data_IF_226709917199
#
_entry.id   IF_226709917199
#
_cell.length_a   1.000
_cell.length_b   1.000
_cell.length_c   1.000
_cell.angle_alpha   90.00
_cell.angle_beta   90.00
_cell.angle_gamma   90.00
#
_symmetry.space_group_name_H-M   'P 1'
#
loop_
_entity.id
_entity.type
_entity.pdbx_description
1 polymer ?
#
# COMPACT_ATOMS: atom_id res chain seq x y z
N UNK A 1 6.47 1.61 -17.15
CA UNK A 1 7.04 0.52 -16.36
C UNK A 1 6.94 0.62 -15.14
N UNK A 2 6.08 -0.94 -14.55
CA UNK A 2 6.08 -0.71 -12.86
C UNK A 2 7.51 0.13 -12.33
N UNK A 3 7.82 0.66 -11.38
CA UNK A 3 8.82 1.01 -10.91
C UNK A 3 9.34 -0.39 -10.01
N UNK A 4 11.01 -0.48 -10.78
CA UNK A 4 11.68 -1.36 -9.73
C UNK A 4 11.91 -1.65 -8.61
N UNK A 5 11.83 -0.16 -8.25
CA UNK A 5 11.71 -0.41 -6.23
C UNK A 5 11.55 0.80 -5.35
N UNK A 6 9.53 0.87 -5.41
CA UNK A 6 9.38 1.97 -4.50
C UNK A 6 9.13 1.76 -3.69
N UNK A 7 9.57 3.06 -3.23
CA UNK A 7 9.41 3.34 -1.67
C UNK A 7 8.53 2.77 -0.99
N UNK A 8 8.81 2.88 0.29
CA UNK A 8 7.80 2.51 1.21
C UNK A 8 6.33 3.11 1.59
N UNK A 9 5.22 3.06 1.01
CA UNK A 9 4.28 4.07 1.09
C UNK A 9 4.07 5.02 2.47
N UNK A 10 4.47 4.61 3.38
CA UNK A 10 4.67 5.83 4.28
C UNK A 10 5.21 6.49 4.37
N UNK A 11 6.46 6.78 3.89
CA UNK A 11 7.54 8.01 3.02
C UNK A 11 7.04 9.17 2.52
N UNK A 12 5.71 8.73 1.73
CA UNK A 12 4.75 9.54 0.91
C UNK A 12 3.78 9.98 2.26
N UNK A 13 3.90 9.50 3.06
CA UNK A 13 2.61 9.69 4.58
C UNK A 13 3.30 10.95 4.76
N UNK A 14 4.77 10.78 5.43
CA UNK A 14 5.64 11.73 6.06
C UNK A 14 5.87 12.73 4.96
N UNK A 15 6.35 12.75 3.45
CA UNK A 15 7.07 13.93 3.40
C UNK A 15 5.42 15.12 2.49
N UNK A 16 4.65 14.42 1.92
CA UNK A 16 3.84 14.67 1.19
C UNK A 16 2.45 15.34 2.01
N UNK A 17 2.18 14.91 2.88
CA UNK A 17 1.02 14.83 4.13
C UNK A 17 1.90 15.74 5.24
N UNK A 18 2.48 15.12 6.31
CA UNK A 18 3.18 15.53 7.73
C UNK A 18 3.78 16.69 7.81
N UNK A 19 4.85 16.40 6.47
CA UNK A 19 6.13 17.51 6.70
C UNK A 19 5.90 18.63 5.75
N UNK A 20 4.68 18.28 4.42
CA UNK A 20 4.42 19.39 3.45
C UNK A 20 3.43 20.33 4.24
N UNK A 21 2.48 20.12 5.04
CA UNK A 21 1.83 20.61 6.08
C UNK A 21 2.14 21.25 7.44
N UNK A 22 3.69 21.16 7.60
CA UNK A 22 4.41 21.42 8.89
C UNK A 22 3.75 20.98 10.42
N UNK A 23 3.07 19.86 10.00
CA UNK A 23 2.25 18.72 11.21
C UNK A 23 3.78 17.75 11.64
N UNK A 24 3.57 17.91 13.23
CA UNK A 24 4.24 16.95 13.84
C UNK A 24 3.90 15.63 13.77
N UNK A 25 4.40 14.50 13.78
CA UNK A 25 3.64 12.67 13.99
C UNK A 25 3.01 13.01 15.25
N UNK A 26 2.62 13.56 16.18
CA UNK A 26 1.64 13.71 17.02
C UNK A 26 0.36 14.40 17.02
N UNK A 27 0.43 15.35 16.34
CA UNK A 27 -0.44 16.15 15.44
C UNK A 27 -0.87 15.88 14.17
N UNK A 28 -0.38 14.92 14.00
CA UNK A 28 -0.91 14.15 12.41
C UNK A 28 -1.57 12.83 12.84
N UNK A 29 -1.27 11.91 13.99
CA UNK A 29 -1.67 10.83 14.70
C UNK A 29 -3.50 11.36 15.08
N UNK A 30 -3.14 12.16 15.53
CA UNK A 30 -4.49 12.66 16.58
C UNK A 30 -5.36 13.12 15.62
N UNK A 31 -5.45 13.88 14.45
CA UNK A 31 -6.15 13.95 13.28
C UNK A 31 -6.30 12.52 12.05
N UNK A 32 -5.54 12.15 12.25
CA UNK A 32 -5.40 10.40 11.78
C UNK A 32 -6.84 9.33 12.62
N UNK A 33 -6.79 9.98 14.09
CA UNK A 33 -7.38 9.01 15.06
C UNK A 33 -6.84 7.63 15.34
N UNK A 34 -5.64 7.74 15.61
CA UNK A 34 -4.47 6.42 15.74
C UNK A 34 -3.31 6.99 16.55
N UNK A 35 -3.00 5.75 17.63
CA UNK A 35 -1.80 6.22 18.24
C UNK A 35 -0.48 6.98 17.73
N UNK A 36 0.18 7.81 18.54
CA UNK A 36 1.42 8.43 17.72
C UNK A 36 2.64 6.98 17.27
N UNK A 37 2.37 5.69 17.74
CA UNK A 37 3.26 4.41 17.70
C UNK A 37 2.54 4.24 16.29
N UNK A 38 1.21 3.44 16.25
CA UNK A 38 0.88 3.62 14.80
C UNK A 38 1.59 4.28 13.73
N UNK A 39 0.99 5.34 13.67
CA UNK A 39 1.73 6.43 12.81
C UNK A 39 2.86 6.20 12.43
N UNK A 40 3.99 6.31 13.25
CA UNK A 40 5.36 6.23 13.87
C UNK A 40 5.76 4.69 13.28
N UNK A 41 5.00 4.22 12.99
CA UNK A 41 5.71 2.59 13.05
C UNK A 41 5.92 2.78 11.04
N UNK A 42 4.21 3.54 10.37
CA UNK A 42 3.69 3.62 9.31
C UNK A 42 4.90 4.91 8.09
N UNK A 43 5.45 5.99 8.89
CA UNK A 43 6.17 6.55 8.51
C UNK A 43 7.89 6.65 8.57
N UNK A 44 7.96 5.57 9.17
CA UNK A 44 9.62 4.90 9.65
C UNK A 44 9.19 3.64 8.76
N UNK A 45 8.39 3.57 7.83
CA UNK A 45 8.71 2.33 7.08
C UNK A 45 8.67 0.49 7.80
N UNK A 46 7.89 0.68 8.71
CA UNK A 46 7.58 -0.71 9.71
C UNK A 46 6.33 -1.55 9.63
N UNK A 47 5.44 -0.33 8.93
CA UNK A 47 3.91 -0.95 9.11
C UNK A 47 3.41 -0.45 7.55
N UNK A 48 2.57 -1.52 7.44
CA UNK A 48 2.28 -0.99 6.19
C UNK A 48 0.51 0.02 5.83
N UNK A 49 0.18 0.75 4.67
CA UNK A 49 -1.46 1.04 4.94
C UNK A 49 -2.02 0.15 4.75
N UNK A 50 -3.14 -0.04 5.79
CA UNK A 50 -4.07 -0.75 5.78
C UNK A 50 -5.41 -0.11 5.30
N UNK A 51 -6.25 -0.67 4.69
CA UNK A 51 -7.65 -0.71 3.96
C UNK A 51 -8.46 1.18 4.84
N UNK A 52 -8.37 0.41 6.23
CA UNK A 52 -8.83 1.30 7.56
C UNK A 52 -7.74 2.64 7.49
N UNK A 53 -6.64 2.71 7.51
CA UNK A 53 -5.79 3.81 7.30
C UNK A 53 -5.54 4.26 5.83
N UNK A 54 -6.22 3.96 4.79
CA UNK A 54 -6.01 4.38 3.39
C UNK A 54 -6.99 5.40 3.31
N UNK A 55 -8.29 4.89 4.44
CA UNK A 55 -9.36 5.51 4.27
C UNK A 55 -9.55 6.90 5.06
N UNK A 56 -8.68 6.57 6.53
CA UNK A 56 -8.07 7.61 7.19
C UNK A 56 -7.22 8.63 6.72
N UNK A 57 -6.38 8.31 5.75
CA UNK A 57 -5.58 9.58 4.92
C UNK A 57 -6.52 9.92 4.00
N UNK A 58 -7.52 9.38 3.30
CA UNK A 58 -8.03 10.24 2.25
C UNK A 58 -8.76 11.39 2.94
N UNK A 59 -9.04 10.84 3.97
CA UNK A 59 -10.47 11.58 4.73
C UNK A 59 -9.47 13.12 5.20
N UNK A 60 -8.03 12.95 5.87
CA UNK A 60 -7.16 14.04 6.72
C UNK A 60 -6.47 14.45 5.23
N UNK A 61 -6.03 13.93 4.35
CA UNK A 61 -5.40 14.47 3.30
C UNK A 61 -5.41 14.51 1.63
N UNK A 62 -6.84 13.63 1.11
CA UNK A 62 -7.11 13.43 0.09
C UNK A 62 -6.24 12.34 -0.62
N UNK A 63 -5.96 12.68 -2.15
CA UNK A 63 -5.99 11.69 -2.54
C UNK A 63 -6.30 10.05 -3.10
N UNK A 64 -7.18 10.09 -2.41
CA UNK A 64 -8.21 9.18 -2.79
C UNK A 64 -7.90 7.46 -1.76
N UNK A 65 -8.69 6.30 -1.61
CA UNK A 65 -7.72 5.65 -0.27
C UNK A 65 -7.27 4.23 -1.51
N UNK A 66 -8.07 4.20 -2.55
CA UNK A 66 -7.39 3.22 -3.45
C UNK A 66 -6.09 3.55 -3.63
N UNK A 67 -5.72 5.20 -4.10
CA UNK A 67 -4.39 5.66 -4.60
C UNK A 67 -3.20 5.07 -3.41
N UNK A 68 -3.59 5.22 -2.41
CA UNK A 68 -2.57 4.64 -1.36
C UNK A 68 -2.78 3.19 -1.48
N UNK A 69 -3.53 2.33 -1.24
CA UNK A 69 -3.65 1.29 -1.22
C UNK A 69 -2.58 0.73 -2.76
N UNK A 70 -2.70 1.19 -3.64
CA UNK A 70 -2.18 0.98 -5.25
C UNK A 70 -0.88 1.46 -4.78
N UNK A 71 -0.25 2.34 -4.11
CA UNK A 71 0.69 2.58 -4.07
C UNK A 71 1.93 1.22 -2.85
N UNK A 72 0.80 0.81 -1.82
CA UNK A 72 0.85 0.03 -0.92
C UNK A 72 1.32 -1.59 -1.68
N UNK A 73 0.50 -1.90 -2.49
CA UNK A 73 0.15 -2.85 -3.41
C UNK A 73 1.43 -2.85 -4.21
N UNK A 74 2.15 -1.96 -4.71
CA UNK A 74 3.30 -1.93 -5.52
C UNK A 74 4.16 -2.23 -4.52
N UNK A 75 4.49 -1.76 -3.36
CA UNK A 75 5.52 -1.69 -2.49
C UNK A 75 5.84 -3.35 -2.58
N UNK A 76 4.70 -4.04 -1.69
CA UNK A 76 4.33 -4.90 -0.95
C UNK A 76 4.83 -6.24 -2.53
N UNK A 77 4.38 -6.25 -3.57
CA UNK A 77 4.72 -6.96 -4.76
C UNK A 77 6.08 -7.04 -4.74
N UNK A 78 7.17 -5.38 -4.88
CA UNK A 78 8.31 -5.21 -4.78
C UNK A 78 8.70 -6.42 -3.60
N UNK A 79 8.38 -6.21 -2.56
CA UNK A 79 9.21 -7.13 -1.18
C UNK A 79 8.86 -8.21 -1.89
N UNK A 80 7.60 -8.91 -2.09
CA UNK A 80 7.18 -10.40 -2.64
C UNK A 80 8.11 -11.25 -3.46
N UNK A 81 8.77 -9.72 -4.68
CA UNK A 81 9.27 -10.51 -5.97
C UNK A 81 10.87 -10.83 -5.39
N UNK A 82 11.60 -10.14 -4.50
CA UNK A 82 12.84 -10.53 -4.07
C UNK A 82 12.93 -11.90 -3.37
N UNK A 83 11.48 -12.59 -3.13
CA UNK A 83 11.62 -14.23 -2.21
C UNK A 83 11.07 -14.99 -3.40
N UNK A 84 10.37 -14.43 -4.31
CA UNK A 84 9.75 -15.42 -5.15
C UNK A 84 10.23 -16.92 -5.11
N UNK A 85 11.38 -16.86 -5.61
CA UNK A 85 12.20 -18.55 -5.67
C UNK A 85 11.57 -19.91 -4.64
N UNK A 86 11.58 -19.07 -3.03
CA UNK A 86 11.02 -19.72 -2.19
C UNK A 86 9.43 -19.75 -2.28
N UNK A 87 8.61 -19.33 -3.20
CA UNK A 87 7.23 -19.77 -3.17
C UNK A 87 6.84 -20.75 -3.89
N UNK A 88 6.67 -22.09 -3.71
CA UNK A 88 6.26 -23.28 -3.85
C UNK A 88 4.89 -23.32 -4.46
N UNK A 89 4.26 -23.10 -5.83
CA UNK A 89 2.99 -23.08 -6.52
C UNK A 89 2.88 -24.52 -7.49
N UNK A 90 1.45 -24.90 -7.75
CA UNK A 90 1.38 -25.71 -8.71
C UNK A 90 0.75 -24.90 -9.87
N UNK A 91 1.21 -24.93 -11.37
CA UNK A 91 0.48 -24.40 -12.20
C UNK A 91 -1.09 -24.92 -12.37
N UNK A 92 -2.08 -24.26 -12.15
CA UNK A 92 -3.48 -24.84 -12.69
C UNK A 92 -3.25 -24.90 -14.35
N UNK A 93 -3.44 -25.99 -15.03
CA UNK A 93 -3.73 -26.10 -15.93
C UNK A 93 -4.62 -25.57 -16.68
N UNK A 94 -4.91 -24.54 -17.66
CA UNK A 94 -6.46 -24.24 -17.67
C UNK A 94 -6.95 -25.22 -19.15
N UNK A 95 -7.61 -26.04 -18.69
CA UNK A 95 -8.57 -26.81 -19.83
C UNK A 95 -8.96 -25.74 -20.39
N UNK A 96 -8.66 -25.89 -21.94
CA UNK A 96 -9.39 -25.29 -23.05
C UNK A 96 -10.85 -25.37 -22.22
N UNK A 97 -11.38 -24.05 -22.41
CA UNK A 97 -13.08 -23.83 -22.30
C UNK A 97 -13.78 -24.16 -23.61
N UNK A 98 -14.15 -25.21 -24.06
CA UNK A 98 -14.48 -25.52 -25.18
C UNK A 98 -15.57 -24.25 -25.73
N UNK A 99 -15.27 -23.98 -27.35
CA UNK A 99 -15.69 -23.20 -27.87
C UNK A 99 -17.44 -24.04 -28.03
N UNK A 100 -18.32 -23.09 -27.88
CA UNK A 100 -19.73 -23.39 -27.80
C UNK A 100 -20.26 -23.41 -29.26
N UNK A 101 -20.23 -25.16 -29.66
CA UNK A 101 -20.94 -25.32 -30.71
C UNK A 101 -22.61 -24.87 -31.09
N UNK A 102 -22.14 -23.63 -31.83
CA UNK A 102 -23.53 -23.17 -32.41
C UNK A 102 -23.99 -24.49 -33.32
N UNK A 103 -25.36 -24.91 -33.01
CA UNK A 103 -25.76 -25.87 -33.72
C UNK A 103 -27.32 -24.85 -34.28
#
# INVERSE_FOLDING_TARGET
MPMKNPPHPGLSVRYDCIEALGLTTTAAAKILGVTRQTLNNLVNGKSGISAEMAIRLDKAFGGGAETWLRLQMAYDLVQARQHEGAIKVKPVARRKLHEPRIA
#
